data_IF_707945361349
#
_entry.id   IF_707945361349
#
_cell.length_a   1.000
_cell.length_b   1.000
_cell.length_c   1.000
_cell.angle_alpha   90.00
_cell.angle_beta   90.00
_cell.angle_gamma   90.00
#
_symmetry.space_group_name_H-M   'P 1'
#
loop_
_entity.id
_entity.type
_entity.pdbx_description
1 polymer ?
#
# COMPACT_ATOMS: atom_id res chain seq x y z
N UNK A 1 1.00 20.22 -1.72
CA UNK A 1 2.30 19.73 -0.68
C UNK A 1 3.29 20.94 -0.02
N UNK A 2 3.47 20.29 1.05
CA UNK A 2 4.44 21.54 2.07
C UNK A 2 5.39 21.64 1.34
N UNK A 3 5.68 22.79 1.35
CA UNK A 3 7.62 23.84 0.48
C UNK A 3 8.02 22.60 0.56
N UNK A 4 8.78 22.01 2.30
CA UNK A 4 9.79 21.34 2.28
C UNK A 4 9.80 19.65 1.62
N UNK A 5 8.41 19.50 1.44
CA UNK A 5 8.01 17.85 1.11
C UNK A 5 8.55 17.90 -0.62
N UNK A 6 8.04 19.44 -1.34
CA UNK A 6 8.07 19.74 -2.86
C UNK A 6 9.81 19.79 -2.79
N UNK A 7 10.53 20.39 -1.89
CA UNK A 7 12.08 20.67 -1.95
C UNK A 7 12.84 19.47 -1.67
N UNK A 8 12.64 18.80 -0.71
CA UNK A 8 12.98 17.74 -0.70
C UNK A 8 13.02 16.86 -2.06
N UNK A 9 11.58 16.73 -2.57
CA UNK A 9 11.44 15.54 -3.59
C UNK A 9 12.01 16.17 -4.83
N UNK A 10 11.98 17.31 -4.95
CA UNK A 10 12.86 17.97 -6.03
C UNK A 10 14.63 18.19 -6.18
N UNK A 11 15.23 17.83 -5.16
CA UNK A 11 16.19 18.61 -4.54
C UNK A 11 16.99 19.91 -4.69
N UNK A 12 15.77 20.92 -4.34
CA UNK A 12 16.11 22.53 -4.68
C UNK A 12 16.65 22.57 -3.21
N UNK A 13 17.51 23.59 -2.88
CA UNK A 13 17.56 24.17 -2.18
C UNK A 13 17.99 25.83 -2.39
N UNK A 14 16.82 25.93 -1.88
CA UNK A 14 16.48 28.02 -2.10
C UNK A 14 17.13 28.33 -0.78
N UNK A 15 17.97 29.36 -0.52
CA UNK A 15 18.54 30.05 0.63
C UNK A 15 17.73 31.08 0.79
N UNK A 16 16.60 31.03 1.03
CA UNK A 16 16.13 32.67 1.40
C UNK A 16 16.56 32.96 2.89
N UNK A 17 17.00 34.66 2.35
CA UNK A 17 17.49 35.09 4.08
C UNK A 17 16.42 35.02 4.99
N UNK A 18 17.17 35.16 6.08
CA UNK A 18 15.88 35.03 7.37
C UNK A 18 15.91 36.60 8.03
N UNK A 19 17.58 37.18 8.41
CA UNK A 19 17.46 38.01 8.89
C UNK A 19 16.59 39.84 7.70
N UNK A 20 15.99 40.38 9.15
CA UNK A 20 15.46 41.20 8.05
C UNK A 20 15.79 41.96 7.25
N UNK A 21 16.84 42.72 7.11
CA UNK A 21 17.24 43.62 5.86
C UNK A 21 17.85 42.56 4.87
N UNK A 22 18.42 41.74 5.31
CA UNK A 22 18.59 40.37 3.80
C UNK A 22 17.25 39.96 3.42
N UNK A 23 16.17 39.91 4.10
CA UNK A 23 14.98 38.86 3.50
C UNK A 23 14.41 40.39 2.26
N UNK A 24 14.51 41.77 3.21
CA UNK A 24 13.93 42.57 2.32
C UNK A 24 15.11 43.26 0.63
N UNK A 25 16.06 43.30 1.03
CA UNK A 25 17.11 43.50 -0.09
C UNK A 25 17.00 42.00 -1.12
N UNK A 26 16.58 40.44 -0.79
CA UNK A 26 16.37 39.61 -1.34
C UNK A 26 15.32 39.69 -2.21
N UNK A 27 13.99 40.16 -1.36
CA UNK A 27 12.79 40.58 -1.81
C UNK A 27 12.85 41.39 -2.88
N UNK A 28 13.27 42.49 -2.55
CA UNK A 28 13.34 43.68 -3.76
C UNK A 28 13.77 43.51 -4.89
N UNK A 29 15.48 42.35 -5.30
CA UNK A 29 15.68 42.21 -6.20
C UNK A 29 14.81 41.22 -7.16
N UNK A 30 14.22 40.16 -6.17
CA UNK A 30 13.33 38.59 -6.61
C UNK A 30 11.74 39.60 -7.21
N UNK A 31 11.65 40.51 -7.13
CA UNK A 31 10.22 41.67 -7.30
C UNK A 31 10.98 42.04 -8.45
N UNK A 32 12.02 42.79 -8.61
CA UNK A 32 12.73 43.40 -9.93
C UNK A 32 13.05 42.66 -10.82
N UNK A 33 13.21 40.72 -10.60
CA UNK A 33 13.68 39.69 -11.60
C UNK A 33 12.06 39.33 -12.00
N UNK A 34 11.26 39.54 -10.97
CA UNK A 34 9.71 39.05 -11.87
C UNK A 34 8.99 39.96 -12.73
N UNK A 35 9.19 41.14 -12.49
CA UNK A 35 9.42 42.38 -13.05
C UNK A 35 9.59 42.68 -14.72
N UNK A 36 10.95 42.27 -14.77
CA UNK A 36 11.40 42.11 -15.72
C UNK A 36 11.15 40.69 -16.52
N UNK A 37 10.03 39.96 -15.65
CA UNK A 37 10.22 38.75 -16.38
C UNK A 37 8.82 37.88 -17.13
N UNK A 38 8.28 37.19 -17.77
CA UNK A 38 7.06 37.18 -18.15
C UNK A 38 5.69 37.13 -17.57
N UNK A 39 5.95 36.98 -16.31
CA UNK A 39 5.21 37.08 -14.81
C UNK A 39 3.89 35.24 -15.06
N UNK A 40 4.56 34.55 -15.67
CA UNK A 40 4.08 33.33 -16.02
C UNK A 40 4.48 32.00 -15.69
N UNK A 41 5.79 31.90 -15.41
CA UNK A 41 6.41 30.83 -15.21
C UNK A 41 7.42 31.38 -13.63
N UNK A 42 7.78 30.63 -12.73
CA UNK A 42 8.08 30.91 -11.59
C UNK A 42 9.45 31.38 -11.85
N UNK A 43 10.53 32.40 -11.40
CA UNK A 43 11.90 32.73 -11.57
C UNK A 43 12.46 32.18 -10.43
N UNK A 44 13.76 31.97 -10.51
CA UNK A 44 14.90 31.36 -9.79
C UNK A 44 15.01 29.83 -10.02
N UNK A 45 15.45 28.99 -9.01
CA UNK A 45 15.90 27.90 -8.74
C UNK A 45 14.47 26.95 -9.18
N UNK A 46 13.10 26.98 -8.73
CA UNK A 46 12.35 27.13 -8.95
C UNK A 46 12.11 26.59 -10.11
N UNK A 47 11.91 27.68 -11.08
CA UNK A 47 11.61 27.95 -12.46
C UNK A 47 12.89 26.58 -13.33
N UNK A 48 13.82 26.14 -12.70
CA UNK A 48 14.92 25.38 -13.43
C UNK A 48 14.72 24.28 -13.07
N UNK A 49 13.81 23.99 -12.16
CA UNK A 49 13.51 22.72 -11.32
C UNK A 49 13.06 21.34 -12.36
N UNK A 50 12.94 20.12 -11.99
CA UNK A 50 12.66 19.29 -13.12
C UNK A 50 11.01 19.82 -13.08
N UNK A 51 10.30 19.13 -13.94
CA UNK A 51 8.78 19.03 -13.76
C UNK A 51 8.11 18.64 -13.29
N UNK A 52 8.45 17.35 -12.54
CA UNK A 52 8.01 16.31 -11.86
C UNK A 52 9.26 15.10 -10.76
N UNK A 53 8.50 14.50 -9.78
CA UNK A 53 8.97 13.62 -8.86
C UNK A 53 7.92 12.91 -8.62
N UNK A 54 8.47 11.15 -9.02
CA UNK A 54 7.60 10.30 -8.16
C UNK A 54 7.23 10.06 -6.64
N UNK A 55 8.29 10.88 -6.27
CA UNK A 55 7.82 10.44 -4.63
C UNK A 55 6.46 11.76 -4.62
N UNK A 56 6.61 13.06 -4.80
CA UNK A 56 5.78 14.28 -4.98
C UNK A 56 4.26 13.69 -5.47
N UNK A 57 4.23 13.06 -6.82
CA UNK A 57 3.02 12.47 -7.40
C UNK A 57 2.45 11.29 -6.24
N UNK A 58 3.17 10.30 -5.83
CA UNK A 58 2.87 9.76 -4.98
C UNK A 58 1.60 9.78 -3.42
N UNK A 59 2.49 11.24 -3.25
CA UNK A 59 2.04 11.93 -1.96
C UNK A 59 0.69 12.55 -2.07
N UNK A 60 0.98 13.91 -3.59
CA UNK A 60 -0.42 14.44 -3.77
C UNK A 60 -1.62 13.34 -3.85
N UNK A 61 -2.57 14.66 -3.16
CA UNK A 61 -3.66 14.60 -3.06
C UNK A 61 -4.85 14.85 -4.34
N UNK A 62 -5.49 13.52 -4.43
CA UNK A 62 -5.77 13.88 -6.33
C UNK A 62 -7.42 14.93 -5.17
N UNK A 63 -8.08 14.51 -4.20
CA UNK A 63 -9.30 15.17 -3.94
C UNK A 63 -9.34 16.86 -2.99
N UNK A 64 -9.62 17.92 -3.30
CA UNK A 64 -9.52 18.98 -2.73
C UNK A 64 -9.95 18.67 -1.54
N UNK A 65 -9.02 19.59 -0.42
CA UNK A 65 -9.32 19.43 1.22
C UNK A 65 -9.86 20.68 1.44
N UNK A 66 -11.49 20.49 1.44
CA UNK A 66 -12.58 21.17 2.19
C UNK A 66 -12.35 21.66 3.65
N UNK A 67 -11.66 20.89 4.45
CA UNK A 67 -11.40 21.01 5.98
C UNK A 67 -10.60 22.14 6.17
N UNK A 68 -9.75 22.51 5.22
CA UNK A 68 -8.90 23.84 5.58
C UNK A 68 -10.17 24.97 5.59
N UNK A 69 -11.03 25.00 4.97
CA UNK A 69 -12.13 26.51 4.56
C UNK A 69 -12.91 26.33 5.59
N UNK A 70 -12.40 25.59 6.58
CA UNK A 70 -13.79 25.56 7.70
C UNK A 70 -13.05 26.67 8.73
N UNK A 71 -14.18 27.38 9.32
CA UNK A 71 -14.39 28.30 10.66
C UNK A 71 -13.02 28.04 11.60
N UNK A 72 -12.54 28.71 11.99
CA UNK A 72 -11.81 28.49 13.54
C UNK A 72 -12.62 28.03 14.38
N UNK A 73 -12.06 27.69 15.55
CA UNK A 73 -12.73 27.28 16.61
C UNK A 73 -13.50 28.24 17.69
N UNK A 74 -14.52 28.43 17.81
CA UNK A 74 -15.08 29.03 18.75
C UNK A 74 -14.26 29.56 20.70
N UNK A 75 -13.28 30.61 20.85
CA UNK A 75 -12.79 30.41 22.18
C UNK A 75 -13.73 30.64 23.04
N UNK A 76 -14.92 30.94 22.96
CA UNK A 76 -16.14 31.13 24.14
C UNK A 76 -16.92 29.72 24.20
N UNK A 77 -16.99 29.19 23.56
CA UNK A 77 -17.95 27.72 23.47
C UNK A 77 -15.96 26.63 23.81
N UNK A 78 -15.48 26.78 23.81
CA UNK A 78 -14.18 25.93 24.85
C UNK A 78 -14.65 26.04 26.20
N UNK A 79 -14.71 27.88 26.92
CA UNK A 79 -14.75 28.65 27.70
C UNK A 79 -16.19 27.93 28.33
N UNK A 80 -17.01 27.18 27.64
CA UNK A 80 -18.37 27.24 28.18
C UNK A 80 -19.41 28.22 28.12
N UNK A 81 -19.22 29.69 27.98
CA UNK A 81 -19.42 31.28 27.99
C UNK A 81 -20.02 31.71 26.63
N UNK A 82 -20.13 30.52 25.27
CA UNK A 82 -20.91 30.79 24.22
C UNK A 82 -22.19 31.22 24.49
N UNK A 83 -22.82 32.39 24.04
CA UNK A 83 -24.41 32.66 23.99
C UNK A 83 -24.64 33.22 22.38
N UNK A 84 -23.88 32.16 21.50
CA UNK A 84 -24.73 32.39 20.07
C UNK A 84 -25.68 31.31 19.92
N UNK A 85 -25.27 30.09 20.48
CA UNK A 85 -25.80 29.10 20.48
C UNK A 85 -25.63 28.55 18.84
N UNK A 86 -26.41 28.13 18.06
CA UNK A 86 -26.48 28.00 16.72
C UNK A 86 -26.03 28.54 15.97
N UNK A 87 -26.41 30.09 16.16
CA UNK A 87 -26.23 31.27 15.58
C UNK A 87 -24.77 31.17 15.13
N UNK A 88 -23.67 30.91 16.18
CA UNK A 88 -22.22 31.19 16.40
C UNK A 88 -21.89 30.56 14.41
N UNK A 89 -20.90 31.32 14.10
CA UNK A 89 -20.40 31.39 12.63
C UNK A 89 -18.94 30.24 13.16
N UNK A 90 -18.60 30.30 14.21
CA UNK A 90 -17.30 29.50 14.33
C UNK A 90 -17.76 28.04 14.80
N UNK A 91 -17.00 27.11 14.70
CA UNK A 91 -17.17 25.80 15.08
C UNK A 91 -17.25 25.32 16.82
N UNK A 92 -18.41 24.63 17.11
CA UNK A 92 -18.31 24.20 18.53
C UNK A 92 -17.88 22.91 18.50
N UNK A 93 -16.22 22.58 18.83
CA UNK A 93 -15.79 21.30 18.35
C UNK A 93 -14.65 21.40 19.48
N UNK A 94 -14.14 20.25 19.79
CA UNK A 94 -13.13 20.19 20.52
C UNK A 94 -11.19 20.90 19.96
N UNK A 95 -11.02 22.03 19.87
CA UNK A 95 -9.43 21.60 19.25
C UNK A 95 -8.64 20.51 19.72
N UNK A 96 -7.54 21.19 18.43
CA UNK A 96 -6.15 20.13 18.37
C UNK A 96 -5.82 20.57 19.66
N UNK A 97 -4.94 18.88 20.44
CA UNK A 97 -4.60 19.12 21.68
C UNK A 97 -2.83 19.65 21.20
N UNK A 98 -3.00 20.51 22.46
CA UNK A 98 -1.44 21.42 21.97
C UNK A 98 -0.45 20.26 22.39
N UNK A 99 -0.32 19.13 22.95
CA UNK A 99 0.80 18.42 23.19
C UNK A 99 0.87 17.49 21.70
N UNK A 100 0.40 17.79 20.60
CA UNK A 100 0.32 16.66 19.25
C UNK A 100 1.01 17.70 18.51
N UNK A 101 2.70 17.11 17.99
CA UNK A 101 3.18 18.23 17.28
C UNK A 101 2.63 18.72 16.52
N UNK A 102 1.96 18.39 15.50
CA UNK A 102 0.86 19.05 14.83
C UNK A 102 0.12 20.36 14.95
N UNK A 103 0.16 20.81 16.07
CA UNK A 103 -0.50 22.02 16.72
C UNK A 103 0.44 23.13 16.74
N UNK A 104 1.74 22.80 16.72
CA UNK A 104 2.60 24.27 16.43
C UNK A 104 3.28 23.98 14.91
N UNK A 105 2.49 25.44 14.15
CA UNK A 105 2.45 25.45 13.32
C UNK A 105 2.62 27.22 12.70
N UNK A 106 4.22 27.45 13.13
CA UNK A 106 4.94 28.68 12.99
C UNK A 106 4.62 29.29 11.40
N UNK A 107 4.16 30.43 10.83
CA UNK A 107 3.77 30.70 9.43
C UNK A 107 5.20 30.50 8.17
N UNK A 108 6.02 31.20 9.23
CA UNK A 108 7.48 31.57 8.79
C UNK A 108 8.33 29.99 8.08
N UNK A 109 8.31 28.89 9.58
CA UNK A 109 8.68 27.61 9.18
C UNK A 109 7.91 26.78 8.26
N UNK A 110 6.59 27.03 8.06
CA UNK A 110 6.40 26.15 6.68
C UNK A 110 5.96 27.17 5.39
N UNK A 111 6.71 28.55 5.56
CA UNK A 111 7.11 28.89 4.40
C UNK A 111 8.86 29.07 3.82
N UNK A 112 9.25 29.26 4.74
CA UNK A 112 11.33 29.06 4.55
C UNK A 112 11.23 27.20 4.45
N UNK A 113 10.66 26.32 4.99
CA UNK A 113 10.41 24.92 5.09
C UNK A 113 11.45 24.19 5.91
N UNK A 114 11.40 24.82 6.66
CA UNK A 114 11.88 24.46 8.06
C UNK A 114 11.73 24.08 8.99
N UNK A 115 11.52 23.20 9.69
CA UNK A 115 11.01 22.08 10.70
C UNK A 115 9.00 21.94 10.28
N UNK A 116 9.00 21.97 9.47
CA UNK A 116 6.85 21.72 9.03
C UNK A 116 6.73 20.69 9.94
N UNK A 117 6.15 20.57 10.71
CA UNK A 117 5.88 19.02 11.25
C UNK A 117 4.47 18.19 10.17
N UNK A 118 4.23 19.08 9.64
CA UNK A 118 2.70 18.73 8.80
C UNK A 118 4.09 17.62 7.44
N UNK A 119 5.09 18.33 6.45
CA UNK A 119 6.23 18.03 5.76
C UNK A 119 6.93 16.39 6.55
N UNK A 120 7.35 16.92 7.72
CA UNK A 120 7.84 15.05 8.18
C UNK A 120 7.04 14.26 8.33
N UNK A 121 5.80 14.21 9.04
CA UNK A 121 5.06 13.32 8.27
C UNK A 121 4.72 12.37 7.04
N UNK A 122 4.58 13.46 5.84
CA UNK A 122 5.07 13.54 4.94
C UNK A 122 5.96 12.56 4.64
N UNK A 123 6.68 13.41 4.61
CA UNK A 123 8.65 12.58 4.27
C UNK A 123 8.22 11.28 4.95
N UNK A 124 8.10 10.86 6.10
CA UNK A 124 7.90 9.70 6.76
C UNK A 124 6.74 8.74 6.37
N UNK A 125 5.83 8.98 5.86
CA UNK A 125 4.86 8.37 5.08
C UNK A 125 5.75 7.94 3.53
N UNK A 126 6.67 9.22 3.15
CA UNK A 126 7.50 8.52 1.67
C UNK A 126 8.03 7.34 2.44
N UNK A 127 9.04 7.81 2.76
CA UNK A 127 10.09 6.77 3.19
C UNK A 127 9.33 5.18 3.69
N UNK A 128 8.55 5.01 4.02
CA UNK A 128 7.40 4.13 4.58
C UNK A 128 6.84 3.35 3.40
N UNK A 129 6.55 4.04 2.23
CA UNK A 129 6.43 3.44 0.81
C UNK A 129 7.07 2.52 0.19
N UNK A 130 6.35 1.60 -0.49
CA UNK A 130 7.46 0.56 -0.95
C UNK A 130 8.34 0.49 -1.74
N UNK A 131 9.54 0.74 -1.94
CA UNK A 131 10.97 0.76 -2.76
C UNK A 131 10.98 -0.55 -3.24
N UNK A 132 11.85 -0.53 -4.56
CA UNK A 132 12.40 -2.01 -4.84
C UNK A 132 13.92 -1.75 -4.34
N UNK A 133 14.14 -2.88 -3.63
CA UNK A 133 15.62 -2.30 -2.61
C UNK A 133 16.36 -2.77 -4.40
N UNK A 134 17.69 -2.37 -4.59
CA UNK A 134 18.79 -3.07 -5.38
C UNK A 134 19.36 -4.17 -4.84
N UNK A 135 19.27 -5.38 -5.76
CA UNK A 135 20.21 -6.65 -5.24
C UNK A 135 21.35 -5.94 -4.82
N UNK A 136 21.95 -6.55 -3.52
CA UNK A 136 23.55 -6.75 -3.58
C UNK A 136 24.60 -7.37 -4.49
N UNK A 137 23.49 -8.58 -5.18
CA UNK A 137 24.54 -9.04 -5.92
C UNK A 137 24.48 -8.24 -7.43
N UNK A 138 25.54 -7.67 -8.04
CA UNK A 138 25.74 -7.17 -9.13
C UNK A 138 25.13 -7.52 -10.77
N UNK A 139 25.46 -8.99 -10.40
CA UNK A 139 25.33 -9.39 -11.36
C UNK A 139 23.83 -9.95 -12.12
N UNK A 140 22.84 -9.54 -10.93
CA UNK A 140 21.31 -9.71 -11.25
C UNK A 140 21.02 -8.73 -12.23
N UNK A 141 21.01 -9.29 -13.08
CA UNK A 141 20.35 -8.30 -14.20
C UNK A 141 18.87 -8.50 -15.46
N UNK A 142 18.45 -9.61 -14.10
CA UNK A 142 16.69 -10.43 -14.18
C UNK A 142 16.16 -9.60 -13.29
N UNK A 143 14.85 -9.22 -14.45
CA UNK A 143 13.56 -8.74 -13.58
C UNK A 143 12.91 -9.54 -13.36
N UNK A 144 11.81 -10.23 -12.46
CA UNK A 144 10.73 -10.65 -12.14
C UNK A 144 9.41 -9.74 -12.78
N UNK A 145 8.59 -9.91 -13.92
CA UNK A 145 7.00 -9.42 -13.77
C UNK A 145 6.23 -10.39 -13.78
N UNK A 146 5.29 -10.46 -12.67
CA UNK A 146 4.68 -10.93 -12.10
C UNK A 146 3.09 -10.00 -12.26
N UNK A 147 1.72 -11.29 -12.37
CA UNK A 147 0.36 -10.95 -12.56
C UNK A 147 0.22 -10.16 -14.58
N UNK A 148 0.70 -10.89 -15.27
CA UNK A 148 0.84 -10.55 -16.62
C UNK A 148 -0.77 -11.12 -16.85
N UNK A 149 -0.75 -12.21 -16.54
CA UNK A 149 -2.19 -12.83 -17.56
C UNK A 149 -1.84 -13.48 -18.42
N UNK A 150 -2.65 -14.18 -19.40
CA UNK A 150 -2.51 -15.05 -20.53
C UNK A 150 -3.08 -14.18 -21.44
N UNK A 151 -2.93 -12.69 -21.22
CA UNK A 151 -3.26 -11.92 -22.65
C UNK A 151 -2.35 -11.03 -22.89
N UNK A 152 -1.50 -11.00 -22.55
CA UNK A 152 0.47 -10.17 -22.21
C UNK A 152 1.06 -11.03 -23.29
N UNK A 153 1.49 -10.45 -24.12
CA UNK A 153 2.63 -11.27 -25.81
C UNK A 153 4.02 -10.76 -25.11
N UNK A 154 4.88 -11.28 -25.83
CA UNK A 154 6.28 -11.30 -25.26
C UNK A 154 6.90 -9.48 -26.28
N UNK A 155 5.75 -9.43 -27.30
CA UNK A 155 6.47 -8.21 -28.01
C UNK A 155 5.78 -7.26 -27.35
N UNK A 156 4.79 -7.00 -26.86
CA UNK A 156 4.51 -5.80 -25.51
C UNK A 156 5.09 -5.50 -24.82
N UNK A 157 5.88 -6.87 -23.86
CA UNK A 157 6.92 -6.74 -22.89
C UNK A 157 8.61 -5.89 -23.68
N UNK A 158 9.04 -6.65 -24.26
CA UNK A 158 10.30 -6.20 -25.34
C UNK A 158 10.04 -4.48 -25.28
N UNK A 159 8.88 -4.47 -26.22
CA UNK A 159 8.23 -3.11 -26.48
C UNK A 159 8.72 -1.79 -25.56
N UNK A 160 7.99 -2.38 -24.27
CA UNK A 160 8.04 -1.84 -23.11
C UNK A 160 9.63 -1.54 -22.25
N UNK A 161 9.79 -2.73 -22.39
CA UNK A 161 11.24 -2.43 -21.74
C UNK A 161 12.77 -2.32 -22.82
N UNK A 162 12.32 -2.28 -24.07
CA UNK A 162 13.51 -1.59 -24.82
C UNK A 162 13.77 -0.11 -24.58
N UNK A 163 13.08 0.71 -24.33
CA UNK A 163 13.00 2.21 -23.60
C UNK A 163 14.58 2.47 -22.64
N UNK A 164 14.35 1.26 -21.38
CA UNK A 164 15.40 1.13 -20.72
C UNK A 164 16.87 0.98 -21.25
N UNK A 165 17.09 -0.19 -22.04
CA UNK A 165 18.08 -0.69 -22.45
C UNK A 165 18.15 -1.90 -23.54
N UNK A 166 19.26 -2.50 -23.99
CA UNK A 166 19.46 -3.83 -24.43
C UNK A 166 18.90 -5.14 -23.50
N UNK A 167 17.94 -6.28 -24.11
CA UNK A 167 17.34 -6.79 -23.63
C UNK A 167 17.85 -8.03 -24.45
N UNK A 168 18.73 -9.10 -23.36
CA UNK A 168 19.37 -10.51 -23.75
C UNK A 168 18.23 -11.28 -23.98
N UNK A 169 17.46 -11.78 -22.80
CA UNK A 169 16.59 -12.28 -22.86
C UNK A 169 15.16 -12.58 -22.03
N UNK A 170 14.13 -12.89 -22.82
CA UNK A 170 12.76 -12.55 -22.45
C UNK A 170 12.47 -14.22 -22.29
N UNK A 171 11.84 -14.48 -21.30
CA UNK A 171 11.37 -15.98 -20.74
C UNK A 171 9.76 -15.88 -20.04
N UNK A 172 8.84 -16.28 -21.00
CA UNK A 172 7.53 -15.61 -20.03
C UNK A 172 7.27 -17.38 -19.68
N UNK A 173 6.68 -17.63 -18.44
CA UNK A 173 6.02 -18.98 -18.38
C UNK A 173 4.53 -18.28 -17.42
N UNK A 174 4.01 -18.79 -19.18
CA UNK A 174 2.44 -18.80 -18.64
C UNK A 174 1.71 -19.10 -17.28
N UNK A 175 2.22 -20.61 -17.32
CA UNK A 175 1.62 -21.45 -15.59
C UNK A 175 1.60 -20.61 -14.71
N UNK A 176 2.70 -19.88 -14.55
CA UNK A 176 3.05 -18.99 -13.22
C UNK A 176 2.67 -17.45 -13.20
N UNK A 177 2.09 -16.87 -14.82
CA UNK A 177 1.60 -15.44 -15.40
C UNK A 177 2.47 -15.00 -15.03
N UNK A 178 4.14 -15.13 -15.00
CA UNK A 178 5.35 -14.28 -14.87
C UNK A 178 6.00 -14.21 -16.00
N UNK A 179 6.88 -13.29 -16.07
CA UNK A 179 8.16 -13.33 -17.19
C UNK A 179 9.55 -12.86 -16.12
N UNK A 180 10.17 -13.38 -16.88
CA UNK A 180 11.27 -13.14 -16.63
C UNK A 180 12.62 -11.96 -17.78
N UNK A 181 12.69 -11.27 -17.33
CA UNK A 181 13.88 -10.10 -18.49
C UNK A 181 14.94 -9.94 -18.23
N UNK A 182 16.02 -10.56 -19.20
CA UNK A 182 17.31 -10.38 -18.55
C UNK A 182 17.97 -9.00 -19.54
N UNK A 183 18.59 -8.18 -18.55
CA UNK A 183 18.91 -6.93 -19.67
C UNK A 183 20.36 -7.09 -19.68
N UNK A 184 21.42 -6.42 -20.59
CA UNK A 184 22.54 -6.55 -21.17
C UNK A 184 23.30 -5.93 -19.81
N UNK A 185 22.78 -4.78 -19.74
CA UNK A 185 23.89 -4.03 -18.47
C UNK A 185 22.95 -3.90 -17.03
N UNK A 186 23.87 -3.67 -16.15
CA UNK A 186 23.07 -3.57 -14.67
C UNK A 186 22.05 -2.33 -14.41
N UNK A 187 22.71 -1.01 -15.42
CA UNK A 187 22.34 0.20 -15.02
C UNK A 187 20.73 0.16 -15.86
N UNK A 188 20.58 -0.54 -16.51
CA UNK A 188 19.58 -0.39 -17.61
C UNK A 188 18.61 -1.81 -16.84
N UNK A 189 18.64 -2.27 -16.03
CA UNK A 189 17.84 -3.22 -15.30
C UNK A 189 17.39 -2.26 -14.01
N UNK A 190 18.30 -1.56 -13.47
CA UNK A 190 18.29 -0.46 -12.22
C UNK A 190 17.02 0.10 -12.59
N UNK A 191 17.25 0.68 -13.62
CA UNK A 191 16.75 2.13 -14.27
C UNK A 191 15.26 1.47 -14.59
N UNK A 192 15.07 0.40 -15.41
CA UNK A 192 14.28 -0.17 -15.72
C UNK A 192 13.32 -0.63 -14.59
N UNK A 193 13.90 -1.00 -13.80
CA UNK A 193 12.65 -1.73 -12.15
C UNK A 193 12.73 -0.46 -11.28
N UNK A 194 13.20 0.72 -11.12
CA UNK A 194 13.04 1.91 -10.34
C UNK A 194 11.61 2.92 -11.21
N UNK A 195 11.45 2.62 -12.24
CA UNK A 195 10.75 2.95 -13.10
C UNK A 195 9.24 2.39 -13.35
N UNK A 196 9.71 0.87 -13.26
CA UNK A 196 8.25 0.00 -13.47
C UNK A 196 7.66 -0.43 -12.28
N UNK A 197 8.69 -0.18 -11.16
CA UNK A 197 7.95 -0.74 -10.01
C UNK A 197 6.74 -0.07 -9.53
N UNK A 198 5.53 -0.50 -9.51
CA UNK A 198 4.06 -0.20 -8.77
C UNK A 198 3.71 1.07 -9.95
N UNK A 199 4.16 0.51 -11.22
CA UNK A 199 3.70 1.92 -11.94
C UNK A 199 3.13 1.31 -13.22
N UNK A 200 3.65 -0.02 -13.99
CA UNK A 200 4.24 -0.86 -14.61
C UNK A 200 2.45 -1.45 -15.28
N UNK A 201 1.43 -0.59 -16.11
CA UNK A 201 0.52 -1.08 -16.59
C UNK A 201 0.29 -1.40 -17.71
N UNK A 202 -0.01 -2.96 -18.43
CA UNK A 202 0.12 -2.74 -19.59
C UNK A 202 -1.28 -3.96 -20.00
N UNK A 203 -2.58 -3.56 -21.19
CA UNK A 203 -3.26 -3.71 -21.24
C UNK A 203 -4.48 -3.57 -20.22
N UNK A 204 -4.25 -2.32 -19.56
CA UNK A 204 -5.21 -2.07 -18.25
C UNK A 204 -5.14 -2.72 -17.45
N UNK A 205 -3.38 -3.70 -17.14
CA UNK A 205 -3.81 -4.83 -16.14
C UNK A 205 -2.19 -4.25 -15.29
N UNK A 206 -2.66 -4.54 -13.90
CA UNK A 206 -1.21 -3.94 -13.20
C UNK A 206 -0.18 -4.82 -13.20
N UNK A 207 1.24 -4.84 -13.62
CA UNK A 207 2.04 -5.64 -13.33
C UNK A 207 3.20 -5.56 -12.05
N UNK A 208 3.19 -6.45 -11.44
CA UNK A 208 4.34 -6.25 -10.58
C UNK A 208 5.52 -6.54 -10.88
N UNK A 209 6.84 -6.18 -10.91
CA UNK A 209 8.30 -6.01 -10.83
C UNK A 209 8.42 -6.35 -9.60
N UNK A 210 10.22 -7.16 -9.47
CA UNK A 210 10.54 -7.41 -8.63
C UNK A 210 12.16 -7.65 -8.94
N UNK A 211 13.21 -7.77 -8.57
CA UNK A 211 14.35 -8.32 -8.82
C UNK A 211 14.14 -9.85 -9.21
N UNK A 212 15.23 -10.30 -10.00
CA UNK A 212 14.90 -11.82 -10.24
C UNK A 212 15.89 -12.54 -9.46
N UNK A 213 15.64 -13.51 -8.92
CA UNK A 213 16.48 -14.34 -8.65
C UNK A 213 16.83 -15.62 -9.65
N UNK A 214 18.26 -15.43 -9.38
CA UNK A 214 19.07 -16.74 -10.54
C UNK A 214 18.38 -18.53 -9.71
N UNK A 215 17.97 -19.19 -10.83
CA UNK A 215 17.62 -20.23 -10.51
C UNK A 215 19.21 -21.19 -9.98
N UNK A 216 20.39 -20.55 -10.48
CA UNK A 216 21.08 -21.41 -9.44
C UNK A 216 21.83 -20.84 -8.00
N UNK A 217 20.88 -20.26 -7.51
CA UNK A 217 21.20 -19.27 -6.11
C UNK A 217 20.16 -20.10 -5.47
N UNK A 218 19.11 -20.75 -5.98
CA UNK A 218 17.78 -21.41 -5.47
C UNK A 218 17.99 -22.43 -5.03
N UNK A 219 19.36 -23.31 -5.61
CA UNK A 219 20.09 -24.37 -5.10
C UNK A 219 20.92 -24.45 -4.17
N UNK A 220 21.16 -23.38 -3.90
CA UNK A 220 22.63 -23.10 -2.49
C UNK A 220 21.57 -22.19 -1.53
N UNK A 221 20.41 -21.64 -1.26
CA UNK A 221 20.08 -21.43 -0.04
C UNK A 221 19.40 -22.50 0.45
N UNK A 222 18.43 -23.57 -0.22
CA UNK A 222 18.03 -24.48 0.21
C UNK A 222 18.98 -25.33 1.38
N UNK A 223 20.20 -25.24 1.29
CA UNK A 223 21.29 -26.07 1.66
C UNK A 223 21.66 -25.52 3.26
N UNK A 224 21.10 -24.41 3.80
CA UNK A 224 21.00 -23.13 4.40
C UNK A 224 20.17 -22.89 5.78
N UNK A 225 18.99 -23.17 4.39
CA UNK A 225 17.93 -22.87 5.63
C UNK A 225 16.82 -23.77 5.66
N UNK A 226 17.03 -24.97 6.44
CA UNK A 226 16.48 -26.74 6.31
C UNK A 226 14.92 -26.54 6.66
N UNK A 227 13.96 -25.86 5.39
CA UNK A 227 12.64 -25.19 5.39
C UNK A 227 12.17 -26.64 4.48
N UNK A 228 11.89 -27.75 4.96
CA UNK A 228 10.81 -28.84 4.23
C UNK A 228 9.83 -27.85 3.62
N UNK A 229 8.71 -28.54 2.81
CA UNK A 229 7.87 -28.01 1.88
C UNK A 229 6.14 -28.41 2.48
N UNK A 230 6.34 -27.81 3.65
CA UNK A 230 5.11 -27.11 4.57
C UNK A 230 5.48 -26.76 5.08
N UNK A 231 4.80 -25.45 5.51
CA UNK A 231 5.36 -23.96 6.09
C UNK A 231 4.72 -24.21 7.27
N UNK A 232 5.64 -24.95 8.53
CA UNK A 232 5.63 -24.51 10.03
C UNK A 232 6.63 -24.63 10.57
N UNK A 233 7.16 -23.42 11.29
CA UNK A 233 8.30 -23.37 11.86
C UNK A 233 8.31 -23.69 13.04
N UNK A 234 8.65 -24.77 13.95
CA UNK A 234 8.91 -24.90 15.62
C UNK A 234 9.76 -24.97 16.26
N UNK A 235 9.95 -23.93 16.79
CA UNK A 235 11.61 -23.25 17.45
C UNK A 235 11.62 -24.88 18.52
N UNK A 236 12.55 -25.65 18.79
CA UNK A 236 13.37 -26.32 19.52
C UNK A 236 12.79 -26.29 21.00
N UNK A 237 12.38 -26.77 22.07
CA UNK A 237 12.16 -26.95 23.40
C UNK A 237 13.96 -27.26 24.11
N UNK A 238 14.08 -25.92 24.44
CA UNK A 238 15.34 -26.17 25.65
C UNK A 238 15.56 -27.26 26.61
N UNK A 239 16.34 -27.85 26.31
CA UNK A 239 16.36 -28.94 27.71
C UNK A 239 16.91 -30.38 26.89
N UNK A 240 17.16 -30.86 25.75
CA UNK A 240 16.60 -31.95 24.96
C UNK A 240 18.40 -32.39 24.76
N UNK A 241 19.72 -33.04 24.57
CA UNK A 241 20.88 -33.04 23.99
C UNK A 241 20.30 -33.14 22.59
N UNK A 242 21.22 -32.43 21.61
CA UNK A 242 20.81 -32.51 20.23
C UNK A 242 20.76 -33.79 19.37
N UNK A 243 20.24 -33.78 18.27
CA UNK A 243 20.25 -35.36 17.39
C UNK A 243 22.11 -34.90 17.32
N UNK A 244 21.93 -36.37 17.06
CA UNK A 244 23.31 -37.21 16.98
C UNK A 244 23.36 -36.80 15.45
N UNK A 245 24.43 -36.84 15.11
CA UNK A 245 25.19 -36.79 13.49
C UNK A 245 24.73 -37.90 12.87
N UNK A 246 24.27 -38.00 11.51
CA UNK A 246 23.95 -39.15 10.64
C UNK A 246 25.28 -40.04 10.23
N UNK A 247 25.51 -41.13 10.61
CA UNK A 247 26.60 -42.06 10.28
C UNK A 247 27.08 -42.03 8.79
N UNK A 248 28.52 -41.86 8.31
CA UNK A 248 29.10 -41.83 6.98
C UNK A 248 28.36 -43.14 6.32
N UNK A 249 28.09 -42.56 5.07
CA UNK A 249 27.58 -43.51 3.60
C UNK A 249 28.76 -44.65 3.67
N UNK A 250 28.50 -45.71 3.86
CA UNK A 250 29.27 -46.80 3.20
C UNK A 250 28.02 -47.86 2.31
N UNK A 251 29.07 -48.54 1.37
CA UNK A 251 29.07 -48.89 0.11
C UNK A 251 28.15 -50.08 0.56
N UNK A 252 27.45 -50.68 -1.47
CA UNK A 252 26.47 -51.80 -1.33
C UNK A 252 26.60 -53.22 -0.80
N UNK A 253 25.44 -53.27 -0.93
CA UNK A 253 25.03 -54.61 -1.07
C UNK A 253 24.87 -56.08 0.23
N UNK A 254 23.58 -56.07 1.21
CA UNK A 254 23.31 -56.61 1.70
C UNK A 254 21.51 -56.66 2.11
N UNK A 255 20.89 -57.71 1.70
CA UNK A 255 19.07 -57.53 1.75
C UNK A 255 18.42 -57.48 3.19
N UNK A 256 17.76 -56.59 3.46
CA UNK A 256 17.00 -56.66 4.79
C UNK A 256 16.01 -57.78 5.21
N UNK A 257 16.33 -58.56 5.31
CA UNK A 257 15.35 -59.81 5.81
C UNK A 257 15.07 -59.48 7.80
N UNK A 258 14.20 -58.08 8.27
CA UNK A 258 14.34 -58.10 9.31
C UNK A 258 12.88 -58.93 9.96
N UNK A 259 12.49 -59.70 9.62
CA UNK A 259 11.49 -60.96 10.36
C UNK A 259 12.01 -61.89 9.98
N UNK A 260 12.53 -63.04 10.75
CA UNK A 260 12.81 -64.20 10.84
C UNK A 260 11.55 -64.75 10.12
N UNK A 261 11.39 -66.05 8.72
CA UNK A 261 9.96 -66.18 8.36
C UNK A 261 10.68 -67.32 7.89
N UNK A 262 10.20 -68.78 7.71
CA UNK A 262 11.02 -69.81 7.10
C UNK A 262 10.11 -69.67 5.61
N UNK A 263 11.32 -70.26 4.63
CA UNK A 263 10.70 -70.37 2.99
C UNK A 263 9.85 -71.62 2.83
N UNK A 264 8.63 -71.46 2.58
CA UNK A 264 7.80 -72.39 2.45
C UNK A 264 6.02 -72.45 2.00
N UNK A 265 5.79 -72.66 0.41
CA UNK A 265 4.36 -73.02 0.12
C UNK A 265 3.98 -71.59 -0.38
N UNK A 266 3.89 -71.86 -1.45
CA UNK A 266 2.58 -71.38 -2.54
C UNK A 266 1.58 -71.98 -2.22
N UNK A 267 0.57 -71.50 -3.05
CA UNK A 267 0.06 -70.71 -3.91
C UNK A 267 -1.62 -69.96 -3.44
N UNK A 268 -1.61 -68.88 -4.60
CA UNK A 268 -2.83 -68.36 -4.96
C UNK A 268 -4.39 -68.74 -4.84
N UNK A 269 -5.03 -67.32 -5.44
CA UNK A 269 -6.13 -66.51 -5.22
C UNK A 269 -7.42 -66.07 -4.30
N UNK A 270 -7.36 -64.85 -4.20
CA UNK A 270 -9.04 -64.53 -4.26
C UNK A 270 -8.88 -63.35 -4.40
N UNK A 271 -8.82 -62.12 -5.09
CA UNK A 271 -10.29 -61.27 -5.20
C UNK A 271 -10.68 -60.72 -4.09
N UNK A 272 -11.22 -60.15 -3.68
CA UNK A 272 -12.89 -59.43 -2.86
C UNK A 272 -13.01 -58.48 -2.47
N UNK A 273 -13.93 -57.07 -2.88
CA UNK A 273 -14.44 -55.99 -2.07
C UNK A 273 -14.62 -56.00 -0.98
N UNK A 274 -14.74 -54.72 -0.37
CA UNK A 274 -14.53 -54.40 0.89
C UNK A 274 -16.02 -52.77 0.41
N UNK A 275 -17.21 -52.37 0.89
CA UNK A 275 -18.24 -52.03 1.54
C UNK A 275 -18.53 -50.67 1.85
N UNK A 276 -18.65 -49.66 0.94
CA UNK A 276 -18.81 -48.07 1.62
C UNK A 276 -20.07 -48.03 2.54
N UNK A 277 -20.45 -46.73 3.54
CA UNK A 277 -21.08 -46.97 4.36
C UNK A 277 -22.14 -46.20 4.24
N UNK A 278 -23.49 -46.22 4.43
CA UNK A 278 -24.75 -45.36 3.89
C UNK A 278 -25.04 -44.17 4.21
N UNK A 279 -25.14 -43.59 3.46
CA UNK A 279 -26.73 -42.13 3.70
C UNK A 279 -26.39 -40.64 4.26
N UNK A 280 -26.47 -40.47 2.98
CA UNK A 280 -27.32 -38.84 2.50
C UNK A 280 -27.78 -38.51 1.48
N UNK A 281 -28.55 -38.52 1.19
CA UNK A 281 -29.53 -38.06 -0.56
C UNK A 281 -29.27 -36.69 -0.74
N UNK A 282 -28.97 -36.56 -2.23
CA UNK A 282 -29.47 -35.09 -2.85
C UNK A 282 -30.58 -34.85 -3.62
N UNK A 283 -31.17 -33.34 -4.02
CA UNK A 283 -32.46 -33.90 -4.58
C UNK A 283 -32.02 -33.72 -6.10
N UNK A 284 -33.27 -33.80 -7.08
CA UNK A 284 -33.17 -34.44 -8.53
C UNK A 284 -33.34 -32.99 -9.21
N UNK A 285 -32.24 -33.29 -10.71
CA UNK A 285 -32.26 -31.64 -11.60
C UNK A 285 -33.46 -31.61 -12.53
N UNK A 286 -33.67 -30.81 -13.09
CA UNK A 286 -34.27 -30.53 -14.67
C UNK A 286 -35.65 -29.71 -15.06
N UNK A 287 -35.77 -28.48 -15.16
CA UNK A 287 -36.64 -28.06 -16.38
C UNK A 287 -36.08 -26.79 -17.41
N UNK A 288 -35.83 -26.62 -18.21
CA UNK A 288 -35.26 -25.64 -18.77
C UNK A 288 -35.57 -23.92 -19.26
N UNK A 289 -34.66 -23.16 -19.77
CA UNK A 289 -35.08 -22.08 -20.46
C UNK A 289 -36.59 -22.32 -21.64
N UNK A 290 -37.12 -21.38 -22.06
CA UNK A 290 -36.52 -20.28 -22.69
C UNK A 290 -36.88 -18.62 -22.95
N UNK A 291 -36.11 -17.88 -23.36
CA UNK A 291 -36.31 -16.98 -24.24
C UNK A 291 -37.05 -15.34 -24.10
N UNK A 292 -36.38 -14.43 -24.00
CA UNK A 292 -37.35 -12.96 -24.66
C UNK A 292 -38.61 -12.66 -23.96
N UNK A 293 -39.03 -11.81 -23.96
CA UNK A 293 -39.52 -10.09 -24.14
C UNK A 293 -39.33 -9.09 -23.17
N UNK A 294 -39.72 -7.80 -23.82
CA UNK A 294 -39.72 -6.53 -22.88
C UNK A 294 -41.20 -6.12 -22.32
N UNK A 295 -40.72 -5.30 -21.56
CA UNK A 295 -42.12 -4.01 -21.15
C UNK A 295 -42.42 -3.59 -19.87
N UNK A 296 -42.44 -3.19 -19.53
CA UNK A 296 -42.96 -2.02 -18.88
C UNK A 296 -44.05 -2.07 -17.47
N UNK A 297 -43.83 -0.71 -16.69
CA UNK A 297 -44.96 -0.38 -15.88
C UNK A 297 -44.94 -0.82 -14.56
N UNK A 298 -43.97 0.53 -13.53
CA UNK A 298 -43.87 0.00 -11.92
C UNK A 298 -45.41 0.38 -11.80
N UNK A 299 -45.84 -0.08 -10.50
CA UNK A 299 -47.52 0.03 -9.91
C UNK A 299 -47.65 1.46 -9.17
N UNK A 300 -48.41 2.19 -9.28
CA UNK A 300 -49.12 3.70 -8.73
C UNK A 300 -49.07 3.64 -6.88
N UNK A 301 -48.73 4.80 -6.33
CA UNK A 301 -48.87 5.04 -5.19
C UNK A 301 -50.28 5.03 -4.32
N UNK A 302 -50.45 4.53 -3.59
CA UNK A 302 -51.68 4.96 -2.76
C UNK A 302 -51.82 6.27 -1.69
N UNK A 303 -52.88 7.43 -2.08
CA UNK A 303 -53.22 7.87 -1.84
C UNK A 303 -53.23 8.15 0.29
N UNK A 304 -52.71 8.41 1.00
CA UNK A 304 -53.05 8.46 2.47
C UNK A 304 -52.58 9.48 3.45
N UNK A 305 -52.91 10.82 3.26
CA UNK A 305 -52.69 11.49 4.17
C UNK A 305 -52.43 11.80 5.69
N UNK A 306 -51.80 11.40 6.60
CA UNK A 306 -51.85 11.49 8.19
C UNK A 306 -50.61 12.45 8.76
N UNK A 307 -50.89 13.29 9.37
CA UNK A 307 -49.98 14.27 9.60
C UNK A 307 -48.79 13.17 10.85
N UNK A 308 -47.02 13.38 10.83
CA UNK A 308 -46.86 12.58 11.65
C UNK A 308 -46.88 13.33 12.63
N UNK A 309 -46.87 12.52 13.78
CA UNK A 309 -46.79 12.77 15.11
C UNK A 309 -45.51 13.20 15.68
N UNK A 310 -45.15 14.06 16.60
CA UNK A 310 -43.90 14.69 17.10
C UNK A 310 -42.87 13.75 17.64
N UNK A 311 -41.69 14.13 17.07
CA UNK A 311 -40.44 12.92 17.16
C UNK A 311 -40.14 13.31 18.21
N UNK A 312 -39.93 12.34 19.28
CA UNK A 312 -39.63 12.78 20.36
C UNK A 312 -37.79 12.24 20.18
N UNK A 313 -37.17 13.63 20.74
CA UNK A 313 -35.58 12.85 20.52
C UNK A 313 -35.13 13.25 22.22
N UNK A 314 -34.06 11.81 22.40
CA UNK A 314 -33.59 11.62 23.94
C UNK A 314 -32.93 12.79 24.43
N UNK A 315 -32.65 14.14 23.86
CA UNK A 315 -32.17 15.73 24.37
C UNK A 315 -33.42 16.00 25.15
N UNK A 316 -34.42 15.70 25.04
CA UNK A 316 -35.84 16.74 25.93
C UNK A 316 -36.29 15.93 26.68
N UNK A 317 -35.20 15.03 27.37
CA UNK A 317 -35.87 14.37 28.79
C UNK A 317 -34.95 14.96 29.91
N UNK A 318 -36.06 15.76 30.73
CA UNK A 318 -35.17 17.08 31.79
C UNK A 318 -34.62 16.00 33.08
N UNK A 319 -34.80 14.72 32.71
CA UNK A 319 -34.43 13.64 34.64
C UNK A 319 -32.92 13.07 33.72
N UNK A 320 -32.70 13.71 32.41
CA UNK A 320 -31.19 12.65 32.50
C UNK A 320 -29.62 13.69 32.68
N UNK A 321 -30.00 14.58 32.20
CA UNK A 321 -28.80 15.65 32.96
C UNK A 321 -28.80 16.03 34.24
N UNK A 322 -27.73 14.99 35.02
CA UNK A 322 -27.41 14.73 36.16
C UNK A 322 -26.48 16.20 36.35
N UNK A 323 -27.62 16.56 37.09
CA UNK A 323 -26.62 17.98 37.39
C UNK A 323 -27.54 18.65 39.43
N UNK A 324 -27.16 17.73 40.12
CA UNK A 324 -27.70 18.03 41.56
C UNK A 324 -27.03 19.15 42.09
N UNK A 325 -26.96 20.25 41.81
CA UNK A 325 -26.36 21.46 42.54
C UNK A 325 -27.05 21.28 44.40
N UNK A 326 -26.46 20.78 45.04
CA UNK A 326 -26.70 21.07 46.32
C UNK A 326 -26.00 22.70 46.96
N UNK A 327 -27.47 23.63 46.69
CA UNK A 327 -27.23 24.85 47.30
C UNK A 327 -27.36 24.29 49.03
N UNK A 328 -26.21 24.47 49.41
CA UNK A 328 -26.35 25.15 51.32
C UNK A 328 -26.77 26.59 51.30
N UNK A 329 -27.52 26.21 51.98
CA UNK A 329 -27.85 27.75 52.79
C UNK A 329 -27.49 28.03 53.86
N UNK A 330 -27.75 29.24 54.01
CA UNK A 330 -27.79 29.96 55.60
C UNK A 330 -29.19 30.83 55.40
#
# INVERSE_FOLDING_TARGET
LPIQVRDTGLDIKDDVPKSDVNKEYYTQNAEREIGNSDGTRPVGLLGKAPSSSEMLLKLARTTPYYKRNRPHICSFWVKGECKRGEECPYRHEKPTDPDDPLADQNIKDRYYGINDPVADKLLKRASTMPRLDTPEDKTITTLYVGGMGDTISDAELRNHFYQFGEIRTTTIVQRQQCAFIQFATRQAAELAAEKSFNKLIINGRRLTVKWGRSQAARGKEAYQDGVSEMGTRLDPVPGLPGALPPPPALEEDVPTNYFNLDPGTSPNVMNISLPPPPGINPPPPGFGAPMFHMGSMGPPPPMGMRPPGHIHYPSQDPQRMGAHAARHGD
#
